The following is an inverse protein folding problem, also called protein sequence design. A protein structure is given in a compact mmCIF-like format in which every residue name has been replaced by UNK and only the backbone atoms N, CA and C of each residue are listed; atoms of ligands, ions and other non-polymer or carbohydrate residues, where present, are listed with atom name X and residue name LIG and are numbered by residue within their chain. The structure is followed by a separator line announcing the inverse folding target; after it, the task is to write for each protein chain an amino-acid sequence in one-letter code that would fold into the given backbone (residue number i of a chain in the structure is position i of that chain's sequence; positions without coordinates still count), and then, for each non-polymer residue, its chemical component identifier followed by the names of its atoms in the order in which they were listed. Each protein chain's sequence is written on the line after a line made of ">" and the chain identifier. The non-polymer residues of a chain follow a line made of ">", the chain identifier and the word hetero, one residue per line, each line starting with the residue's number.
data_IF_657369032926
#
_entry.id   IF_657369032926
#
_cell.length_a   1.000
_cell.length_b   1.000
_cell.length_c   1.000
_cell.angle_alpha   90.00
_cell.angle_beta   90.00
_cell.angle_gamma   90.00
#
_symmetry.space_group_name_H-M   'P 1'
#
loop_
_entity.id
_entity.type
_entity.pdbx_description
1 polymer ?
#
# COMPACT_ATOMS: atom_id res chain seq x y z
N UNK A 1 -7.49 11.57 6.39
CA UNK A 1 -6.25 11.64 5.78
C UNK A 1 -5.46 10.53 5.19
N UNK A 2 -5.52 10.41 3.81
CA UNK A 2 -4.25 9.55 3.15
C UNK A 2 -2.91 9.41 3.48
N UNK A 3 -2.32 8.18 3.94
CA UNK A 3 -0.69 8.65 4.53
C UNK A 3 0.32 9.49 2.96
N UNK A 4 0.64 10.37 3.55
CA UNK A 4 1.81 11.51 2.10
C UNK A 4 2.87 10.44 2.00
N UNK A 5 2.23 8.84 1.46
CA UNK A 5 3.87 8.18 0.73
C UNK A 5 4.29 8.52 -0.19
N UNK A 6 5.36 8.44 -0.79
CA UNK A 6 6.04 8.82 -2.51
C UNK A 6 5.32 7.95 -3.01
N UNK A 7 4.89 8.59 -4.53
CA UNK A 7 4.37 7.53 -5.57
C UNK A 7 5.24 6.47 -5.67
N UNK A 8 6.68 6.40 -5.26
CA UNK A 8 7.59 4.85 -5.47
C UNK A 8 7.31 4.08 -4.33
N UNK A 9 6.86 4.31 -3.13
CA UNK A 9 6.62 3.87 -2.14
C UNK A 9 4.77 3.22 -2.40
N UNK A 10 4.27 3.39 -3.39
CA UNK A 10 2.69 3.37 -3.16
C UNK A 10 2.65 2.22 -4.20
N UNK A 11 3.82 2.21 -5.25
CA UNK A 11 3.68 1.11 -6.56
C UNK A 11 4.48 -0.02 -5.52
N UNK A 12 5.24 0.12 -5.28
CA UNK A 12 6.09 -0.92 -4.17
C UNK A 12 5.39 -1.21 -3.25
N UNK A 13 4.68 -0.78 -2.40
CA UNK A 13 3.01 -1.36 -1.78
C UNK A 13 1.99 -2.27 -2.64
N UNK A 14 2.07 -1.69 -3.95
CA UNK A 14 0.71 -2.04 -4.89
C UNK A 14 1.02 -3.30 -5.44
N UNK A 15 2.36 -3.63 -5.84
CA UNK A 15 3.23 -4.93 -6.29
C UNK A 15 3.53 -5.84 -4.79
N UNK A 16 3.52 -5.56 -3.80
CA UNK A 16 3.16 -6.19 -2.49
C UNK A 16 2.20 -7.38 -2.09
N UNK A 17 1.37 -6.09 -2.45
CA UNK A 17 -0.42 -6.23 -2.09
C UNK A 17 -0.74 -7.19 -3.38
N UNK A 18 -0.54 -7.23 -4.08
CA UNK A 18 -0.69 -8.10 -5.64
C UNK A 18 -0.31 -9.55 -5.67
N UNK A 19 1.11 -9.31 -5.05
CA UNK A 19 2.30 -10.67 -4.75
C UNK A 19 1.33 -11.42 -3.65
N UNK A 20 0.32 -11.24 -2.58
CA UNK A 20 -0.06 -11.74 -1.16
C UNK A 20 0.99 -12.32 -1.03
N UNK A 21 2.45 -11.85 -0.98
CA UNK A 21 3.57 -12.92 -0.49
C UNK A 21 3.76 -12.47 1.36
N UNK A 22 3.76 -11.31 1.28
CA UNK A 22 4.59 -10.48 2.59
C UNK A 22 3.03 -10.01 3.60
N UNK A 23 3.48 -10.61 4.79
CA UNK A 23 2.59 -9.81 6.07
C UNK A 23 1.97 -8.36 5.70
N UNK A 24 1.11 -7.70 6.45
CA UNK A 24 1.34 -6.40 6.69
C UNK A 24 2.66 -5.82 7.86
N UNK A 25 3.07 -6.31 8.26
CA UNK A 25 4.35 -5.96 9.12
C UNK A 25 5.15 -6.19 8.21
N UNK A 26 5.62 -7.00 7.19
CA UNK A 26 7.03 -6.67 6.02
C UNK A 26 6.57 -5.45 5.30
N UNK A 27 5.50 -5.93 4.72
CA UNK A 27 5.27 -4.65 4.17
C UNK A 27 5.43 -3.29 4.26
N UNK A 28 5.42 -3.11 5.74
CA UNK A 28 5.46 -1.71 5.97
C UNK A 28 6.69 -1.29 6.39
N UNK A 29 7.36 -2.67 7.20
CA UNK A 29 8.66 -2.10 6.79
C UNK A 29 9.42 -1.94 5.86
N UNK A 30 9.36 -2.89 4.67
CA UNK A 30 9.64 -2.26 3.40
C UNK A 30 9.40 -1.50 2.88
N UNK A 31 8.57 -1.16 2.77
CA UNK A 31 7.58 0.48 2.42
C UNK A 31 7.92 1.56 3.25
N UNK A 32 8.74 1.29 4.27
CA UNK A 32 9.27 2.15 5.79
C UNK A 32 7.85 3.30 5.86
N UNK A 33 6.70 2.68 6.22
CA UNK A 33 5.29 3.14 6.55
C UNK A 33 4.92 2.07 7.70
N UNK A 34 3.77 2.78 8.17
CA UNK A 34 2.92 1.76 9.50
C UNK A 34 2.06 1.12 8.45
N UNK A 35 2.28 -0.51 9.72
CA UNK A 35 0.86 -0.87 9.20
C UNK A 35 -0.22 -0.77 8.86
N UNK A 36 -0.55 0.37 9.64
CA UNK A 36 -1.63 1.14 9.25
C UNK A 36 -2.04 1.73 7.82
N UNK A 37 -0.96 2.47 7.60
CA UNK A 37 -0.90 2.64 6.00
C UNK A 37 -1.15 1.74 4.97
N UNK A 38 -0.58 0.41 5.61
CA UNK A 38 -0.51 -0.81 4.66
C UNK A 38 -1.93 -1.25 4.42
N UNK A 39 -2.72 -0.88 5.79
CA UNK A 39 -4.27 -1.46 5.70
C UNK A 39 -5.52 -0.34 4.69
N UNK A 40 -4.81 0.66 4.50
CA UNK A 40 -5.62 2.01 4.25
C UNK A 40 -5.47 1.78 2.73
N UNK A 41 -3.98 1.38 2.24
CA UNK A 41 -4.11 1.69 1.03
C UNK A 41 -4.51 0.08 0.24
N UNK A 42 -4.21 -1.50 0.99
CA UNK A 42 -5.23 -2.29 0.25
C UNK A 42 -6.55 -2.02 0.62
N UNK A 43 -7.34 -1.68 1.67
CA UNK A 43 -8.65 -1.51 1.52
C UNK A 43 -9.19 -0.46 0.33
N UNK A 44 -7.96 0.71 -0.03
CA UNK A 44 -8.59 1.73 -1.41
C UNK A 44 -8.19 0.70 -2.83
N UNK A 45 -7.16 -0.32 -2.88
CA UNK A 45 -6.85 -0.79 -4.03
C UNK A 45 -8.04 -1.87 -3.91
N UNK A 46 -8.43 -2.08 -2.63
CA UNK A 46 -9.79 -3.22 -3.15
C UNK A 46 -11.23 -2.67 -3.34
N UNK A 47 -11.50 -1.54 -2.66
CA UNK A 47 -12.91 -0.52 -3.25
C UNK A 47 -12.36 -0.16 -4.68
N UNK A 48 -11.34 0.35 -4.75
CA UNK A 48 -11.52 1.65 -5.70
C UNK A 48 -10.96 0.83 -7.03
N UNK A 49 -9.72 -0.38 -6.98
CA UNK A 49 -8.79 -1.19 -8.05
C UNK A 49 -7.88 0.00 -8.03
N UNK A 50 -6.81 -0.24 -9.05
CA UNK A 50 -6.27 0.44 -9.48
C UNK A 50 -6.07 1.64 -9.83
N UNK A 51 -7.54 2.40 -9.92
CA UNK A 51 -7.17 3.56 -9.82
C UNK A 51 -6.38 5.00 -9.28
N UNK A 52 -5.66 5.17 -10.39
CA UNK A 52 -4.97 6.65 -10.08
C UNK A 52 -5.76 7.82 -9.99
N UNK A 53 -5.80 8.46 -8.88
CA UNK A 53 -7.00 9.61 -9.20
C UNK A 53 -6.02 10.43 -10.44
N UNK A 54 -6.91 11.21 -11.07
CA UNK A 54 -6.19 11.88 -12.41
C UNK A 54 -5.53 13.00 -12.04
#
# INVERSE_FOLDING_TARGET
>A
MAPRLAPSQLVMIRDMISSKSLTTSHMAEAAGCTKRSIITISANLRMFGDVQAP
#
